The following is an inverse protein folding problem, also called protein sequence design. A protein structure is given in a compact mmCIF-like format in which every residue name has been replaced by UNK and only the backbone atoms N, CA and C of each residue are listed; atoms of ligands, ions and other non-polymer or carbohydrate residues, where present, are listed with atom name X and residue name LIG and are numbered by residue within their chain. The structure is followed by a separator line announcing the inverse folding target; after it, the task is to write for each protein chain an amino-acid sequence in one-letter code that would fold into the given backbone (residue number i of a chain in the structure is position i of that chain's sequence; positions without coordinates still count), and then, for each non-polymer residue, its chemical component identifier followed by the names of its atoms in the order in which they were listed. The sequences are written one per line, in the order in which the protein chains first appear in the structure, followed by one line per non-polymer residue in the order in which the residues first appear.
data_IF_403324700568
#
_entry.id   IF_403324700568
#
_cell.length_a   1.000
_cell.length_b   1.000
_cell.length_c   1.000
_cell.angle_alpha   90.00
_cell.angle_beta   90.00
_cell.angle_gamma   90.00
#
_symmetry.space_group_name_H-M   'P 1'
#
loop_
_entity.id
_entity.type
_entity.pdbx_description
1 polymer ?
#
# COMPACT_ATOMS: atom_id res chain seq x y z
N UNK A 1 -27.49 -54.60 20.55
CA UNK A 1 -25.93 -54.63 19.96
C UNK A 1 -25.47 -54.00 18.47
N UNK A 2 -26.32 -53.57 18.07
CA UNK A 2 -25.48 -52.32 16.99
C UNK A 2 -25.09 -50.63 17.71
N UNK A 3 -25.68 -50.39 18.60
CA UNK A 3 -25.85 -48.74 19.18
C UNK A 3 -24.26 -48.83 20.07
N UNK A 4 -23.77 -49.98 20.26
CA UNK A 4 -22.21 -49.82 21.11
C UNK A 4 -21.36 -49.80 20.00
N UNK A 5 -21.37 -50.20 18.42
CA UNK A 5 -20.73 -50.54 17.32
C UNK A 5 -20.52 -48.58 16.82
N UNK A 6 -21.75 -47.96 16.74
CA UNK A 6 -21.70 -46.66 16.55
C UNK A 6 -20.79 -45.44 17.89
N UNK A 7 -21.16 -45.92 18.72
CA UNK A 7 -20.09 -44.83 19.65
C UNK A 7 -19.10 -45.02 19.53
N UNK A 8 -18.45 -46.38 19.24
CA UNK A 8 -17.12 -46.90 19.10
C UNK A 8 -16.35 -45.93 18.07
N UNK A 9 -17.50 -45.18 17.09
CA UNK A 9 -17.10 -44.63 15.65
C UNK A 9 -16.41 -42.96 15.78
N UNK A 10 -17.51 -42.54 16.43
CA UNK A 10 -17.58 -40.98 16.48
C UNK A 10 -16.27 -40.63 17.56
N UNK A 11 -15.93 -41.59 18.52
CA UNK A 11 -15.13 -41.47 19.39
C UNK A 11 -13.19 -41.45 18.57
N UNK A 12 -13.75 -42.25 17.56
CA UNK A 12 -12.51 -42.25 16.46
C UNK A 12 -12.15 -41.14 15.05
N UNK A 13 -13.40 -40.87 15.02
CA UNK A 13 -13.93 -39.79 13.97
C UNK A 13 -13.58 -38.41 14.87
N UNK A 14 -13.50 -38.24 15.97
CA UNK A 14 -13.36 -37.20 16.62
C UNK A 14 -11.75 -37.25 16.79
N UNK A 15 -11.12 -38.33 17.48
CA UNK A 15 -10.12 -37.94 17.82
C UNK A 15 -8.96 -37.72 16.65
N UNK A 16 -9.03 -38.22 15.51
CA UNK A 16 -8.51 -37.92 14.08
C UNK A 16 -8.42 -36.28 13.66
N UNK A 17 -9.96 -35.76 14.35
CA UNK A 17 -10.62 -34.49 13.87
C UNK A 17 -9.73 -33.40 14.92
N UNK A 18 -9.25 -33.73 15.69
CA UNK A 18 -8.64 -32.97 16.95
C UNK A 18 -6.64 -33.21 16.83
N UNK A 19 -6.41 -33.98 16.60
CA UNK A 19 -4.96 -33.98 15.68
C UNK A 19 -5.04 -33.29 14.71
N UNK A 20 -5.71 -33.39 13.42
CA UNK A 20 -5.79 -31.97 12.28
C UNK A 20 -6.02 -31.23 12.80
N UNK A 21 -6.86 -30.28 14.21
CA UNK A 21 -6.74 -29.06 14.67
C UNK A 21 -5.34 -28.76 15.17
N UNK A 22 -5.16 -29.32 15.93
CA UNK A 22 -3.33 -29.61 16.66
C UNK A 22 -2.46 -28.93 15.44
N UNK A 23 -2.43 -29.64 14.50
CA UNK A 23 -1.72 -29.45 13.09
C UNK A 23 -2.11 -28.46 12.38
N UNK A 24 -3.42 -27.82 12.05
CA UNK A 24 -3.90 -26.58 11.63
C UNK A 24 -3.07 -25.23 12.42
N UNK A 25 -3.61 -25.18 14.29
CA UNK A 25 -3.18 -24.56 14.68
C UNK A 25 -1.69 -24.10 14.95
N UNK A 26 -0.91 -25.24 14.32
CA UNK A 26 0.73 -24.83 14.52
C UNK A 26 0.91 -23.88 12.78
N UNK A 27 0.45 -24.53 11.77
CA UNK A 27 0.63 -23.86 10.19
C UNK A 27 0.24 -22.19 10.79
N UNK A 28 -1.33 -22.21 11.13
CA UNK A 28 -1.95 -20.93 11.09
C UNK A 28 -1.23 -20.11 12.12
N UNK A 29 -0.56 -20.70 12.75
CA UNK A 29 0.50 -19.70 13.61
C UNK A 29 2.24 -19.56 13.06
N UNK A 30 2.78 -20.14 12.12
CA UNK A 30 3.92 -20.13 11.22
C UNK A 30 3.64 -19.33 9.84
N UNK A 31 2.54 -19.21 9.41
CA UNK A 31 2.39 -17.88 8.52
C UNK A 31 1.82 -16.49 9.20
N UNK A 32 1.04 -16.37 10.40
CA UNK A 32 0.90 -15.36 10.84
C UNK A 32 2.26 -14.81 11.13
N UNK A 33 3.49 -15.34 11.82
CA UNK A 33 4.87 -14.69 12.10
C UNK A 33 5.17 -14.58 11.10
N UNK A 34 5.31 -15.11 9.82
CA UNK A 34 5.37 -14.64 8.31
C UNK A 34 5.07 -13.58 7.91
N UNK A 35 4.02 -12.90 7.77
CA UNK A 35 3.12 -11.81 7.63
C UNK A 35 3.56 -11.04 8.71
N UNK A 36 3.62 -11.20 9.74
CA UNK A 36 3.85 -10.26 10.98
C UNK A 36 4.99 -9.65 11.01
N UNK A 37 6.26 -10.42 10.43
CA UNK A 37 7.77 -10.24 10.33
C UNK A 37 7.60 -9.34 8.66
N UNK A 38 6.75 -10.06 7.37
CA UNK A 38 7.09 -9.38 6.51
C UNK A 38 6.60 -7.71 6.39
N UNK A 39 5.22 -7.68 6.88
CA UNK A 39 4.70 -6.02 7.29
C UNK A 39 5.42 -5.54 7.83
N UNK A 40 6.27 -5.84 8.87
CA UNK A 40 7.23 -5.38 9.47
C UNK A 40 8.14 -4.59 8.50
N UNK A 41 9.02 -5.60 8.10
CA UNK A 41 9.86 -5.31 7.11
C UNK A 41 9.97 -4.35 6.06
N UNK A 42 8.43 -4.42 5.46
CA UNK A 42 7.80 -3.67 4.09
C UNK A 42 7.68 -2.34 5.12
N UNK A 43 6.69 -2.32 6.39
CA UNK A 43 6.80 -0.70 7.15
C UNK A 43 8.60 -0.61 7.39
N UNK A 44 9.27 -0.90 7.32
CA UNK A 44 11.01 -0.84 7.88
C UNK A 44 10.88 -0.27 6.54
N UNK A 45 11.20 -1.09 5.67
CA UNK A 45 11.70 -0.15 3.80
C UNK A 45 10.92 0.72 3.71
N UNK A 46 9.47 0.93 3.59
CA UNK A 46 9.14 2.49 3.99
C UNK A 46 10.02 3.37 4.35
N UNK A 47 9.85 3.45 5.45
CA UNK A 47 10.72 4.19 6.96
C UNK A 47 12.35 4.79 6.72
N UNK A 48 12.73 3.67 5.92
CA UNK A 48 14.04 4.21 5.27
C UNK A 48 14.10 4.47 4.21
N UNK A 49 13.31 4.58 3.18
CA UNK A 49 12.94 5.63 1.97
C UNK A 49 12.73 7.03 2.40
N UNK A 50 12.18 7.22 3.44
CA UNK A 50 10.37 8.32 3.49
C UNK A 50 12.35 9.48 4.34
N UNK A 51 12.81 8.58 5.78
CA UNK A 51 14.14 9.44 6.49
C UNK A 51 15.15 9.73 5.14
N UNK A 52 15.49 9.50 3.63
CA UNK A 52 16.11 9.72 2.71
C UNK A 52 17.59 9.04 3.07
N UNK A 53 17.46 8.31 3.97
CA UNK A 53 18.67 6.93 4.19
C UNK A 53 19.50 6.35 2.87
N UNK A 54 18.71 6.68 1.51
CA UNK A 54 19.46 5.70 0.41
C UNK A 54 19.63 7.03 -0.65
N UNK A 55 20.46 7.41 -1.10
CA UNK A 55 21.05 8.23 -2.14
C UNK A 55 20.53 7.37 -3.19
N UNK A 56 19.59 8.37 -3.66
CA UNK A 56 18.93 8.18 -5.17
C UNK A 56 19.68 8.26 -6.53
N UNK A 57 20.46 7.47 -6.77
CA UNK A 57 21.58 8.05 -7.67
C UNK A 57 21.30 8.46 -9.15
N UNK A 58 19.90 9.10 -9.47
CA UNK A 58 19.57 9.91 -10.28
C UNK A 58 19.38 10.98 -9.90
N UNK A 59 19.30 11.64 -8.26
CA UNK A 59 18.40 13.05 -8.32
C UNK A 59 19.78 13.83 -8.25
N UNK A 60 20.49 14.13 -9.65
CA UNK A 60 21.14 15.77 -9.56
C UNK A 60 20.53 16.32 -9.61
N UNK A 61 20.12 16.78 -7.87
CA UNK A 61 19.78 18.14 -6.89
C UNK A 61 20.69 19.55 -8.20
N UNK A 62 19.71 20.52 -8.55
CA UNK A 62 19.87 21.60 -9.01
C UNK A 62 21.64 21.97 -8.63
N UNK A 63 22.81 21.85 -9.00
CA UNK A 63 23.98 22.44 -8.52
C UNK A 63 24.01 23.71 -8.53
N UNK A 64 24.37 24.43 -7.10
CA UNK A 64 24.42 25.78 -7.18
C UNK A 64 25.02 26.59 -7.81
N UNK A 65 24.52 27.65 -8.68
CA UNK A 65 24.44 28.50 -9.37
C UNK A 65 26.18 28.83 -9.34
N UNK A 66 27.05 28.59 -10.11
CA UNK A 66 28.30 28.74 -10.11
C UNK A 66 28.21 30.05 -11.45
N UNK A 67 27.71 31.30 -11.01
CA UNK A 67 27.91 32.48 -11.71
C UNK A 67 29.05 32.64 -12.03
N UNK A 68 28.89 32.39 -13.60
CA UNK A 68 30.05 32.96 -14.64
C UNK A 68 29.40 33.95 -15.47
N UNK A 69 29.99 35.23 -14.92
CA UNK A 69 29.14 36.68 -15.71
C UNK A 69 29.65 36.82 -17.34
N UNK A 70 28.70 37.42 -18.62
CA UNK A 70 28.89 37.41 -19.66
C UNK A 70 29.91 37.99 -20.23
N UNK A 71 30.41 37.75 -21.90
CA UNK A 71 30.87 38.72 -22.38
C UNK A 71 31.04 37.69 -23.68
N UNK A 72 30.51 38.72 -24.85
CA UNK A 72 31.03 38.49 -26.10
C UNK A 72 29.41 38.23 -27.16
N UNK A 73 29.16 39.50 -27.43
CA UNK A 73 28.29 39.28 -28.90
C UNK A 73 28.92 40.13 -29.78
N UNK A 74 29.58 39.87 -30.79
CA UNK A 74 28.98 40.74 -31.97
C UNK A 74 28.21 40.02 -33.23
N UNK A 75 26.77 40.41 -33.88
CA UNK A 75 26.53 40.80 -35.19
C UNK A 75 26.78 40.05 -36.61
N UNK A 76 25.33 39.47 -36.58
CA UNK A 76 24.79 39.62 -38.12
C UNK A 76 26.14 40.21 -39.52
N UNK A 77 25.65 39.79 -40.96
CA UNK A 77 24.52 39.53 -41.70
C UNK A 77 24.31 38.07 -42.04
N UNK A 78 22.60 38.28 -42.41
CA UNK A 78 22.00 37.49 -43.47
C UNK A 78 22.34 37.11 -44.78
N UNK A 79 21.76 36.13 -45.53
CA UNK A 79 20.63 36.23 -47.37
C UNK A 79 19.56 35.68 -47.04
N UNK A 80 18.74 36.03 -48.22
CA UNK A 80 17.03 35.79 -48.37
C UNK A 80 17.15 35.01 -49.67
N UNK A 81 16.03 34.09 -49.35
CA UNK A 81 15.37 33.78 -50.83
C UNK A 81 13.86 33.51 -50.61
N UNK A 82 12.70 33.93 -50.79
CA UNK A 82 11.35 33.55 -50.72
C UNK A 82 10.59 32.69 -51.97
N UNK A 83 9.82 31.75 -51.72
CA UNK A 83 8.78 31.38 -52.98
C UNK A 83 7.65 30.74 -52.54
N UNK A 84 6.83 30.95 -53.33
CA UNK A 84 5.28 30.18 -53.12
C UNK A 84 4.82 29.16 -53.25
N UNK A 85 3.98 28.76 -52.61
CA UNK A 85 2.70 28.51 -53.15
C UNK A 85 1.21 27.68 -52.45
N UNK A 86 0.29 28.55 -52.88
CA UNK A 86 -0.94 28.09 -52.19
C UNK A 86 -1.81 27.67 -53.46
N UNK A 87 -2.95 27.53 -54.08
CA UNK A 87 -4.39 27.01 -53.48
C UNK A 87 -4.64 25.67 -53.08
N UNK A 88 -5.54 24.78 -52.57
CA UNK A 88 -7.07 25.13 -53.42
C UNK A 88 -8.16 24.43 -52.56
N UNK A 89 -9.34 23.98 -52.77
CA UNK A 89 -10.39 24.22 -51.76
C UNK A 89 -11.13 23.06 -51.42
N UNK A 90 -12.37 22.97 -50.23
CA UNK A 90 -13.60 22.59 -50.36
C UNK A 90 -14.25 23.23 -48.47
N UNK A 91 -15.27 23.53 -48.52
CA UNK A 91 -16.44 23.53 -48.96
C UNK A 91 -17.34 22.25 -48.52
N UNK A 92 -18.36 22.24 -47.93
CA UNK A 92 -19.90 22.92 -47.70
C UNK A 92 -20.22 22.73 -46.48
N UNK A 93 -20.89 24.13 -45.96
CA UNK A 93 -22.38 23.69 -45.31
C UNK A 93 -22.42 23.70 -43.96
N UNK A 94 -22.70 24.83 -43.25
CA UNK A 94 -23.93 25.22 -41.83
C UNK A 94 -25.57 24.60 -42.30
N UNK A 95 -26.01 24.95 -41.10
CA UNK A 95 -26.61 25.91 -40.21
C UNK A 95 -27.00 25.98 -38.97
N UNK A 96 -26.71 26.66 -38.48
CA UNK A 96 -27.99 27.61 -37.50
C UNK A 96 -28.86 26.86 -37.42
N UNK A 97 -29.56 27.40 -36.04
CA UNK A 97 -29.51 28.23 -35.06
C UNK A 97 -30.16 27.88 -34.11
N UNK A 98 -30.82 29.19 -32.68
CA UNK A 98 -30.35 29.86 -31.63
C UNK A 98 -30.33 29.73 -30.51
N UNK A 99 -29.98 30.16 -29.47
CA UNK A 99 -30.09 31.85 -29.13
C UNK A 99 -29.76 32.19 -27.46
N UNK A 100 -29.55 33.42 -26.65
CA UNK A 100 -29.39 33.70 -25.78
C UNK A 100 -28.29 33.57 -25.05
N UNK A 101 -27.38 34.51 -24.53
CA UNK A 101 -28.31 35.83 -24.67
C UNK A 101 -27.93 36.84 -22.62
N UNK A 102 -27.02 37.21 -22.93
CA UNK A 102 -26.32 38.09 -21.13
C UNK A 102 -25.40 38.58 -21.32
N UNK A 103 -25.06 40.15 -21.50
CA UNK A 103 -23.66 40.54 -20.99
C UNK A 103 -24.30 41.22 -19.30
N UNK A 104 -22.79 40.90 -18.70
CA UNK A 104 -22.62 41.77 -17.54
C UNK A 104 -20.97 41.61 -17.38
N UNK A 105 -20.30 42.72 -17.46
CA UNK A 105 -19.65 44.22 -17.43
C UNK A 105 -18.89 44.50 -15.77
N UNK A 106 -17.29 43.83 -16.53
CA UNK A 106 -16.65 44.67 -16.10
C UNK A 106 -16.58 45.60 -15.01
N UNK A 107 -15.56 45.03 -13.79
CA UNK A 107 -14.48 45.81 -13.15
C UNK A 107 -12.92 45.39 -13.04
N UNK A 108 -12.29 46.65 -12.50
CA UNK A 108 -10.89 46.18 -12.41
C UNK A 108 -10.84 47.08 -10.81
N UNK A 109 -9.61 45.94 -10.44
CA UNK A 109 -9.39 46.49 -8.97
C UNK A 109 -8.83 46.14 -7.96
N UNK A 110 -7.04 46.58 -8.56
CA UNK A 110 -5.98 46.93 -7.81
C UNK A 110 -5.93 48.30 -6.76
N UNK A 111 -5.94 48.46 -5.60
CA UNK A 111 -4.29 48.68 -5.30
C UNK A 111 -3.93 47.89 -4.22
N UNK A 112 -2.65 47.95 -4.12
CA UNK A 112 -1.25 47.94 -2.92
C UNK A 112 -1.81 47.60 -1.54
N UNK A 113 -1.70 46.89 -1.21
CA UNK A 113 -1.59 46.85 0.40
C UNK A 113 -0.79 45.83 1.05
N UNK A 114 0.63 46.77 1.68
CA UNK A 114 1.51 46.19 2.13
C UNK A 114 1.22 45.73 3.92
N UNK A 115 1.76 44.10 3.87
CA UNK A 115 2.02 43.50 5.56
C UNK A 115 3.07 42.72 5.19
N UNK A 116 3.91 43.12 5.92
CA UNK A 116 4.92 41.75 6.33
C UNK A 116 4.79 41.19 7.28
N UNK A 117 5.54 40.27 7.65
CA UNK A 117 5.31 39.69 9.07
C UNK A 117 3.92 38.24 8.98
N UNK A 118 4.26 37.11 9.10
CA UNK A 118 5.12 36.13 9.76
C UNK A 118 5.43 34.57 9.30
N UNK A 119 6.60 34.43 9.32
CA UNK A 119 7.13 33.29 8.99
C UNK A 119 6.71 32.23 10.20
N UNK A 120 6.05 31.33 10.19
CA UNK A 120 5.75 29.94 10.93
C UNK A 120 7.54 29.01 11.19
N UNK A 121 8.68 29.37 11.01
CA UNK A 121 9.56 29.10 11.45
C UNK A 121 9.78 28.43 12.47
N UNK A 122 8.92 27.59 13.15
CA UNK A 122 9.34 26.96 14.52
C UNK A 122 8.46 25.34 14.68
N UNK A 123 7.87 24.91 13.66
CA UNK A 123 7.41 23.55 13.48
C UNK A 123 8.02 22.41 13.91
N UNK A 124 8.57 21.82 14.99
CA UNK A 124 9.09 20.15 14.88
C UNK A 124 9.81 19.99 14.28
N UNK A 125 11.39 20.66 13.70
CA UNK A 125 12.83 19.95 13.65
C UNK A 125 12.85 19.29 14.88
N UNK A 126 11.97 18.18 15.46
CA UNK A 126 12.53 17.24 16.76
C UNK A 126 13.28 16.02 15.80
N UNK A 127 14.31 16.72 15.93
CA UNK A 127 15.43 16.35 15.20
C UNK A 127 15.99 14.75 16.36
N UNK A 128 15.44 13.84 16.01
CA UNK A 128 15.81 12.77 16.48
C UNK A 128 16.57 11.83 15.85
N UNK A 129 18.30 12.71 16.02
CA UNK A 129 19.67 12.04 15.78
C UNK A 129 19.97 10.85 16.06
N UNK A 130 19.49 9.58 15.65
CA UNK A 130 19.55 8.39 15.18
C UNK A 130 21.23 8.38 14.61
N UNK A 131 21.91 7.84 15.52
CA UNK A 131 23.26 7.57 15.60
C UNK A 131 23.93 7.30 14.01
N UNK A 132 24.77 7.99 13.20
CA UNK A 132 24.93 8.14 11.58
C UNK A 132 26.14 7.05 12.10
N UNK A 133 26.04 5.65 12.48
CA UNK A 133 26.62 4.69 12.07
C UNK A 133 26.35 4.28 10.78
N UNK A 134 27.86 3.94 10.41
CA UNK A 134 28.20 3.26 8.71
C UNK A 134 27.48 2.13 8.99
N UNK A 135 26.65 1.78 9.22
CA UNK A 135 25.45 0.26 8.90
C UNK A 135 24.49 0.01 7.59
N UNK A 136 24.33 1.31 6.92
CA UNK A 136 23.67 1.33 5.59
C UNK A 136 24.26 2.09 4.60
N UNK A 137 25.71 2.37 4.51
CA UNK A 137 26.21 2.94 3.16
C UNK A 137 26.46 2.21 2.35
N UNK A 138 25.94 0.76 2.64
CA UNK A 138 26.56 -0.17 1.33
C UNK A 138 24.85 -0.79 0.01
N UNK A 139 23.66 0.13 1.14
CA UNK A 139 22.27 -0.46 1.23
C UNK A 139 21.83 0.32 -0.20
N UNK A 140 21.84 -0.22 -1.75
CA UNK A 140 21.36 0.21 -2.67
C UNK A 140 20.12 0.57 -3.16
N UNK A 141 18.96 1.09 -3.75
CA UNK A 141 17.47 1.01 -3.94
C UNK A 141 17.48 0.21 -4.72
N UNK A 142 18.39 -0.88 -5.96
CA UNK A 142 18.15 -1.52 -6.55
C UNK A 142 17.94 -3.18 -5.18
N UNK A 143 18.72 -2.93 -4.17
CA UNK A 143 18.48 -4.04 -2.91
C UNK A 143 17.16 -4.39 -2.68
N UNK A 144 16.82 -2.61 -2.16
CA UNK A 144 15.69 -2.56 -1.12
C UNK A 144 14.48 -2.94 -2.63
N UNK A 145 14.71 -2.64 -3.90
CA UNK A 145 13.52 -2.96 -4.66
C UNK A 145 13.34 -4.32 -4.90
N UNK A 146 14.25 -5.16 -5.21
CA UNK A 146 14.67 -6.70 -4.94
C UNK A 146 13.60 -7.28 -3.79
N UNK A 147 14.20 -6.57 -2.25
CA UNK A 147 13.61 -7.14 -1.04
C UNK A 147 12.15 -6.47 -0.98
N UNK A 148 11.76 -5.44 -1.65
CA UNK A 148 10.05 -5.35 -1.66
C UNK A 148 8.93 -6.21 -2.64
N UNK A 149 10.08 -6.59 -3.57
CA UNK A 149 9.38 -7.25 -4.98
C UNK A 149 9.36 -8.77 -4.08
N UNK A 150 10.39 -9.32 -3.16
CA UNK A 150 10.33 -10.67 -2.86
C UNK A 150 9.22 -10.93 -1.34
N UNK A 151 9.23 -9.30 -0.62
CA UNK A 151 8.51 -9.53 0.28
C UNK A 151 6.90 -9.48 0.19
N UNK A 152 6.35 -8.61 -1.17
CA UNK A 152 5.09 -9.20 -1.90
C UNK A 152 4.61 -10.02 -1.98
N UNK A 153 5.74 -10.71 -2.52
CA UNK A 153 5.38 -12.42 -3.11
C UNK A 153 5.12 -13.43 -1.94
N UNK A 154 6.18 -13.20 -1.07
CA UNK A 154 6.05 -13.87 0.33
C UNK A 154 4.84 -13.78 1.14
N UNK A 155 4.17 -12.47 1.25
CA UNK A 155 3.23 -12.45 1.44
C UNK A 155 1.92 -12.28 1.33
N UNK A 156 1.64 -12.45 0.10
CA UNK A 156 0.80 -12.80 -1.16
C UNK A 156 0.49 -14.65 -0.51
N UNK A 157 1.57 -15.38 -1.18
CA UNK A 157 1.61 -16.54 -0.58
C UNK A 157 1.17 -17.20 0.77
N UNK A 158 1.62 -16.34 1.60
CA UNK A 158 1.49 -16.58 3.35
C UNK A 158 -0.01 -16.44 3.77
N UNK A 159 -0.22 -15.08 3.11
CA UNK A 159 -1.84 -14.52 3.26
C UNK A 159 -2.72 -15.70 2.78
N UNK A 160 -2.52 -16.12 1.81
CA UNK A 160 -3.36 -17.38 0.82
C UNK A 160 -3.23 -18.42 1.52
N UNK A 161 -2.01 -19.17 1.98
CA UNK A 161 -1.98 -20.40 3.01
C UNK A 161 -2.70 -20.48 4.45
N UNK A 162 -2.63 -19.07 4.84
CA UNK A 162 -3.16 -18.62 6.16
C UNK A 162 -4.76 -18.14 5.84
N UNK A 163 -5.38 -18.13 4.70
CA UNK A 163 -6.78 -18.24 4.82
C UNK A 163 -7.40 -19.85 4.35
N UNK A 164 -6.55 -20.37 3.52
CA UNK A 164 -6.61 -21.76 3.62
C UNK A 164 -7.23 -22.75 4.77
N UNK A 165 -5.84 -21.95 5.35
CA UNK A 165 -5.38 -23.06 6.75
C UNK A 165 -6.62 -22.88 7.32
N UNK A 166 -7.39 -21.43 7.99
CA UNK A 166 -8.33 -21.17 8.74
C UNK A 166 -9.73 -21.68 7.86
N UNK A 167 -9.46 -21.67 6.29
CA UNK A 167 -11.09 -22.26 5.56
C UNK A 167 -10.87 -23.97 6.04
N UNK A 168 -9.94 -24.89 5.93
CA UNK A 168 -9.84 -26.24 6.63
C UNK A 168 -10.10 -26.05 7.88
N UNK A 169 -9.87 -25.39 8.65
CA UNK A 169 -9.88 -25.11 10.56
C UNK A 169 -11.21 -25.59 10.71
N UNK A 170 -12.44 -24.41 9.61
CA UNK A 170 -13.54 -24.15 9.58
C UNK A 170 -14.39 -25.57 8.86
N UNK A 171 -14.29 -25.68 7.68
CA UNK A 171 -14.45 -27.06 7.61
C UNK A 171 -14.07 -28.53 8.47
N UNK A 172 -13.27 -28.84 9.35
CA UNK A 172 -13.22 -29.95 10.00
C UNK A 172 -13.96 -29.78 11.55
N UNK A 173 -14.04 -28.38 12.06
CA UNK A 173 -15.05 -27.90 12.86
C UNK A 173 -16.73 -28.06 12.62
N UNK A 174 -17.14 -28.08 11.13
CA UNK A 174 -18.23 -28.51 10.65
C UNK A 174 -18.25 -30.02 10.55
N UNK A 175 -17.50 -30.54 10.35
CA UNK A 175 -17.70 -32.35 10.27
C UNK A 175 -17.54 -32.63 11.53
N UNK A 176 -16.71 -32.47 12.50
CA UNK A 176 -16.27 -33.08 13.95
C UNK A 176 -17.49 -32.20 14.51
N UNK A 177 -18.61 -31.39 14.13
CA UNK A 177 -19.15 -30.63 14.93
C UNK A 177 -18.81 -30.10 16.09
N UNK A 178 -17.52 -29.33 15.98
CA UNK A 178 -16.69 -28.88 17.22
C UNK A 178 -17.13 -27.45 16.81
N UNK A 179 -17.29 -27.06 18.46
CA UNK A 179 -18.44 -25.98 19.02
C UNK A 179 -17.48 -25.03 18.76
N UNK A 180 -18.13 -23.86 18.56
CA UNK A 180 -17.34 -22.18 18.27
C UNK A 180 -17.31 -21.99 17.19
N UNK A 181 -18.14 -22.55 15.71
CA UNK A 181 -18.09 -22.16 14.67
C UNK A 181 -18.31 -20.42 13.97
N UNK A 182 -19.08 -19.98 15.15
CA UNK A 182 -19.08 -18.29 15.15
C UNK A 182 -17.49 -17.84 15.36
N UNK A 183 -16.70 -18.32 16.00
CA UNK A 183 -15.45 -18.03 15.80
C UNK A 183 -14.70 -18.12 14.84
N UNK A 184 -14.57 -19.08 14.39
CA UNK A 184 -13.72 -19.57 13.14
C UNK A 184 -13.91 -18.76 11.49
N UNK A 185 -15.40 -19.07 11.55
CA UNK A 185 -16.20 -18.45 10.51
C UNK A 185 -15.82 -16.04 10.63
N UNK A 186 -15.71 -16.10 11.87
CA UNK A 186 -16.00 -14.90 12.10
C UNK A 186 -14.34 -14.38 11.93
N UNK A 187 -13.60 -15.26 11.73
CA UNK A 187 -11.50 -15.48 11.72
C UNK A 187 -11.32 -15.74 9.81
N UNK A 188 -11.87 -16.26 9.58
CA UNK A 188 -11.88 -16.49 8.17
C UNK A 188 -12.60 -15.64 7.43
N UNK A 189 -13.65 -14.93 7.80
CA UNK A 189 -14.03 -13.71 7.11
C UNK A 189 -13.45 -12.59 7.41
N UNK A 190 -12.45 -12.74 8.39
CA UNK A 190 -11.32 -11.25 8.41
C UNK A 190 -10.07 -11.32 8.01
N UNK A 191 -9.81 -12.98 7.77
CA UNK A 191 -8.80 -13.10 6.56
C UNK A 191 -8.82 -12.83 5.12
N UNK A 192 -9.90 -13.59 4.70
CA UNK A 192 -10.75 -13.12 3.30
C UNK A 192 -10.15 -11.41 3.16
N UNK A 193 -10.70 -10.00 4.17
CA UNK A 193 -11.01 -9.53 3.88
C UNK A 193 -9.94 -8.56 3.80
N UNK A 194 -8.32 -9.36 4.77
CA UNK A 194 -6.85 -9.33 4.87
C UNK A 194 -6.34 -9.46 3.81
N UNK A 195 -6.65 -10.48 3.08
CA UNK A 195 -6.10 -11.26 1.86
C UNK A 195 -6.57 -10.42 0.52
N UNK A 196 -7.96 -9.57 0.11
CA UNK A 196 -8.26 -8.57 -0.52
C UNK A 196 -7.74 -7.40 -0.31
N UNK A 197 -7.78 -6.84 1.02
CA UNK A 197 -6.77 -5.44 1.23
C UNK A 197 -5.13 -5.57 0.86
N UNK A 198 -4.31 -6.97 1.11
CA UNK A 198 -3.26 -6.99 1.17
C UNK A 198 -2.77 -7.64 -0.61
N UNK A 199 -3.48 -7.78 -1.28
CA UNK A 199 -3.35 -7.97 -3.25
C UNK A 199 -3.23 -6.20 -3.61
N UNK A 200 -2.05 -6.17 -4.60
CA UNK A 200 -1.53 -5.44 -5.37
C UNK A 200 -2.85 -4.44 -6.10
N UNK A 201 -4.02 -4.30 -6.26
CA UNK A 201 -4.96 -4.27 -6.59
C UNK A 201 -4.52 -3.16 -8.08
N UNK A 202 -3.25 -2.01 -7.84
CA UNK A 202 -2.86 -1.08 -8.60
C UNK A 202 -2.40 -1.93 -9.80
N UNK A 203 -1.87 -3.14 -9.86
CA UNK A 203 -1.59 -4.33 -11.17
C UNK A 203 -2.30 -4.46 -11.95
N UNK A 204 -3.98 -4.48 -10.95
CA UNK A 204 -4.71 -5.82 -11.71
C UNK A 204 -6.07 -4.88 -12.29
N UNK A 205 -6.40 -3.07 -11.86
CA UNK A 205 -7.63 -2.57 -12.00
C UNK A 205 -7.01 -1.11 -12.28
N UNK A 206 -5.36 -1.15 -12.41
CA UNK A 206 -5.05 0.48 -12.51
C UNK A 206 -5.11 1.06 -10.70
N UNK A 207 -4.80 2.99 -11.04
CA UNK A 207 -4.90 3.31 -10.00
C UNK A 207 -6.25 3.49 -9.18
N UNK A 208 -7.46 3.14 -9.44
CA UNK A 208 -8.76 2.84 -9.14
C UNK A 208 -8.68 2.19 -7.40
N UNK A 209 -7.87 1.28 -7.27
CA UNK A 209 -8.02 0.83 -5.90
C UNK A 209 -6.68 0.57 -5.33
N UNK A 210 -6.34 1.16 -4.03
CA UNK A 210 -4.89 0.35 -3.57
C UNK A 210 -5.02 -0.41 -2.62
N UNK A 211 -4.38 -1.05 -3.11
CA UNK A 211 -4.00 -2.43 -2.08
C UNK A 211 -2.84 -1.82 -1.22
N UNK A 212 -2.26 -2.78 -0.03
CA UNK A 212 -1.45 -2.65 1.06
C UNK A 212 -0.27 -2.79 0.29
N UNK A 213 -0.18 -3.73 -0.34
CA UNK A 213 1.36 -4.37 -1.16
C UNK A 213 1.75 -3.25 -2.29
N UNK A 214 2.32 -1.98 -2.17
CA UNK A 214 3.11 -1.31 -3.10
C UNK A 214 4.26 -1.77 -4.14
N UNK A 215 4.73 -0.89 -5.24
CA UNK A 215 5.56 -1.74 -6.01
C UNK A 215 7.17 -0.77 -5.59
N UNK A 216 8.34 -0.77 -5.92
CA UNK A 216 9.22 -0.15 -5.26
C UNK A 216 9.25 1.39 -6.24
N UNK A 217 9.12 1.24 -7.75
CA UNK A 217 8.83 2.11 -8.49
C UNK A 217 7.90 2.97 -8.52
N UNK A 218 6.91 2.87 -7.74
CA UNK A 218 5.60 3.86 -6.97
C UNK A 218 6.29 4.50 -5.45
N UNK A 219 7.42 3.59 -4.57
CA UNK A 219 7.74 4.47 -3.72
C UNK A 219 8.40 5.88 -4.38
N UNK A 220 9.55 5.21 -5.49
CA UNK A 220 10.31 6.09 -5.88
C UNK A 220 9.86 7.00 -6.83
N UNK A 221 8.36 7.30 -7.07
CA UNK A 221 7.95 7.99 -7.83
C UNK A 221 6.85 9.00 -7.20
N UNK A 222 6.83 8.79 -5.54
CA UNK A 222 5.72 9.25 -4.75
C UNK A 222 7.31 10.14 -3.97
N UNK A 223 8.33 9.66 -3.74
CA UNK A 223 9.59 10.74 -3.50
C UNK A 223 9.83 11.69 -4.35
N UNK A 224 10.03 11.23 -5.68
CA UNK A 224 10.54 12.25 -6.73
C UNK A 224 8.99 13.44 -7.01
N UNK A 225 8.15 13.42 -5.94
CA UNK A 225 7.17 14.61 -6.14
C UNK A 225 7.08 15.25 -5.25
N UNK A 226 7.25 16.57 -5.12
CA UNK A 226 7.38 17.82 -3.97
C UNK A 226 5.59 17.40 -3.46
N UNK A 227 4.92 17.23 -2.45
CA UNK A 227 4.35 17.39 -1.83
C UNK A 227 4.16 18.57 -1.36
N UNK A 228 3.42 19.55 -1.87
CA UNK A 228 2.99 20.61 -1.88
C UNK A 228 1.78 21.13 -1.57
N UNK A 229 1.00 20.26 -1.56
CA UNK A 229 -0.15 19.78 -0.47
C UNK A 229 -0.46 19.09 0.71
N UNK A 230 -1.03 19.63 1.42
CA UNK A 230 -1.15 18.42 2.70
C UNK A 230 -1.88 17.52 2.35
N UNK A 231 -3.40 17.90 1.42
CA UNK A 231 -3.57 16.38 1.13
C UNK A 231 -3.08 15.30 0.35
N UNK A 232 -2.49 15.51 -0.23
CA UNK A 232 -1.22 14.51 -0.98
C UNK A 232 -0.44 14.00 -0.03
N UNK A 233 0.25 14.45 0.92
CA UNK A 233 0.68 14.16 2.23
C UNK A 233 0.20 13.52 3.20
N UNK A 234 -0.95 13.83 3.44
CA UNK A 234 -2.21 12.84 3.99
C UNK A 234 -2.28 11.34 3.39
N UNK A 235 -2.66 11.95 1.55
CA UNK A 235 -2.73 10.40 1.43
C UNK A 235 -1.75 9.57 1.27
N UNK A 236 -0.35 10.34 0.88
CA UNK A 236 0.88 9.55 1.23
C UNK A 236 1.08 8.71 1.71
N UNK A 237 0.65 9.03 3.34
CA UNK A 237 0.85 8.17 4.59
C UNK A 237 -0.39 7.17 4.72
N UNK A 238 -1.56 7.68 4.78
CA UNK A 238 -2.87 6.78 4.50
C UNK A 238 -2.61 5.69 3.61
N UNK A 239 -2.15 5.75 2.34
CA UNK A 239 -1.58 5.03 1.90
C UNK A 239 -0.37 3.72 1.63
N UNK A 240 0.58 4.34 2.35
CA UNK A 240 1.89 3.68 2.56
C UNK A 240 1.89 2.72 4.05
N UNK A 241 1.65 3.83 5.16
CA UNK A 241 1.45 3.48 6.33
C UNK A 241 -0.09 3.06 7.34
N UNK A 242 -0.47 3.67 6.73
CA UNK A 242 -2.22 3.92 6.81
C UNK A 242 -3.03 2.42 6.50
N UNK A 243 -2.91 1.77 5.47
CA UNK A 243 -3.73 0.15 4.96
C UNK A 243 -2.23 -0.57 5.66
N UNK A 244 -1.28 -0.40 5.79
CA UNK A 244 -0.55 -1.38 6.75
C UNK A 244 -0.88 -1.63 8.16
N UNK A 245 -1.00 -0.53 8.76
CA UNK A 245 -1.51 -0.64 10.29
C UNK A 245 -2.69 -1.41 10.09
N UNK A 246 -4.14 -1.47 8.85
CA UNK A 246 -5.04 -1.41 8.70
C UNK A 246 -5.26 -3.01 9.13
N UNK A 247 -4.09 -3.41 8.30
CA UNK A 247 -4.18 -5.29 7.65
C UNK A 247 -3.72 -5.41 8.57
N UNK A 248 -2.24 -5.29 9.49
CA UNK A 248 -1.45 -5.57 10.94
C UNK A 248 -3.13 -5.47 11.85
N UNK A 249 -3.86 -4.57 12.04
CA UNK A 249 -4.89 -4.54 13.18
C UNK A 249 -6.12 -5.98 13.20
N UNK A 250 -6.44 -6.07 11.26
CA UNK A 250 -7.29 -7.26 10.87
C UNK A 250 -6.78 -8.77 10.86
N UNK A 251 -5.22 -8.26 10.70
CA UNK A 251 -4.75 -9.65 10.92
C UNK A 251 -4.09 -10.74 12.96
N UNK A 252 -4.24 -9.21 13.75
CA UNK A 252 -4.53 -9.31 15.28
C UNK A 252 -5.65 -9.70 15.46
N UNK A 253 -7.10 -9.35 14.96
CA UNK A 253 -8.08 -9.63 15.27
C UNK A 253 -8.90 -10.97 14.77
N UNK A 254 -7.65 -11.98 13.12
CA UNK A 254 -8.41 -12.55 13.27
C UNK A 254 -7.44 -13.49 13.91
N UNK A 255 -6.75 -13.11 14.68
CA UNK A 255 -5.65 -14.05 15.33
C UNK A 255 -6.26 -14.51 16.81
N UNK A 256 -7.08 -13.67 17.54
CA UNK A 256 -7.58 -13.16 18.38
C UNK A 256 -9.02 -14.30 18.77
N UNK A 257 -9.71 -14.20 17.83
CA UNK A 257 -10.43 -15.15 17.32
C UNK A 257 -10.50 -16.23 16.81
N UNK A 258 -9.62 -16.69 16.45
CA UNK A 258 -9.24 -18.16 16.10
C UNK A 258 -8.36 -18.61 17.28
N UNK A 259 -7.41 -18.13 18.23
CA UNK A 259 -7.10 -18.46 19.71
C UNK A 259 -8.53 -19.04 20.25
N UNK A 260 -9.48 -17.98 20.37
CA UNK A 260 -11.04 -18.15 20.95
C UNK A 260 -11.34 -19.19 20.68
N UNK A 261 -11.28 -19.54 19.36
CA UNK A 261 -11.92 -20.80 18.53
C UNK A 261 -11.15 -21.99 19.27
N UNK A 262 -9.87 -21.81 19.20
CA UNK A 262 -9.48 -23.29 19.93
C UNK A 262 -9.48 -23.40 21.37
N UNK A 263 -9.38 -22.39 22.29
CA UNK A 263 -9.71 -22.53 23.55
C UNK A 263 -11.59 -22.62 23.74
N UNK A 264 -12.53 -22.74 22.43
CA UNK A 264 -13.76 -23.26 22.76
C UNK A 264 -13.88 -24.95 22.50
N UNK A 265 -13.15 -25.47 21.69
CA UNK A 265 -13.00 -26.27 21.46
C UNK A 265 -12.12 -27.68 22.73
N UNK A 266 -11.50 -27.13 23.00
CA UNK A 266 -10.85 -27.57 23.82
C UNK A 266 -11.79 -27.45 25.34
N UNK A 267 -12.53 -26.62 25.63
CA UNK A 267 -13.55 -26.97 26.93
C UNK A 267 -15.00 -27.10 26.57
N UNK A 268 -14.97 -28.03 25.13
CA UNK A 268 -15.38 -28.84 25.19
C UNK A 268 -15.24 -30.35 25.29
N UNK A 269 -13.88 -30.67 25.44
CA UNK A 269 -13.31 -32.09 25.22
C UNK A 269 -12.86 -32.54 27.03
N UNK A 270 -13.54 -31.29 27.65
CA UNK A 270 -12.77 -31.66 29.34
C UNK A 270 -11.69 -31.79 29.35
N UNK A 271 -10.63 -31.73 28.25
CA UNK A 271 -8.86 -31.45 28.83
C UNK A 271 -8.49 -29.85 29.36
N UNK A 272 -9.63 -29.12 29.43
CA UNK A 272 -9.30 -28.04 30.13
C UNK A 272 -10.53 -27.18 30.31
#
# INVERSE_FOLDING_TARGET
MSEIQSGSKDLLDTTDCLEAVGVFKGWKNFFFVIMLVGLLLLQASFWVVDRGCIAVSGQAGPALEQKAAPAGEPAVPATVDPNLRQPEPRETNEPQQPAGGGQEKRSQGEPNGVSSLSSPDSRIQLAVTWPSGNFMSGVTFENLAWLIRFLNAVLILAATLYCLTLLFGLKVSMHGRLGGINHISRAFFLSLILLVLLLPWQTVFGSMVCGALYAPDELAQSCSKDAQDIFDLVLYYLRFTGFGALILLLLIFSQIRSVRWAKAILRRLEII
#
